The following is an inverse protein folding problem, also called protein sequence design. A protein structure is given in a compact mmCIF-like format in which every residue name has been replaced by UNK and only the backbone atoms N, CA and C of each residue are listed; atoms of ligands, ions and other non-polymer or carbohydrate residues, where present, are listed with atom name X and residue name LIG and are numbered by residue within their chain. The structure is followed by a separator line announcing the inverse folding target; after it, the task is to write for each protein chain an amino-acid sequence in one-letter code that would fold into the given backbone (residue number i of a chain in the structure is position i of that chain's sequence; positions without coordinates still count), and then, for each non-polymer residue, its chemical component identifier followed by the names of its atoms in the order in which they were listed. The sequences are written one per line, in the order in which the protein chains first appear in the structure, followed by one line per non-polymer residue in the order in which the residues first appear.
data_IF_181659656318
#
_entry.id   IF_181659656318
#
_cell.length_a   1.000
_cell.length_b   1.000
_cell.length_c   1.000
_cell.angle_alpha   90.00
_cell.angle_beta   90.00
_cell.angle_gamma   90.00
#
_symmetry.space_group_name_H-M   'P 1'
#
loop_
_entity.id
_entity.type
_entity.pdbx_description
1 polymer ?
#
# COMPACT_ATOMS: atom_id res chain seq x y z
N UNK A 1 -18.40 14.30 36.21
CA UNK A 1 -17.40 15.49 35.66
C UNK A 1 -15.97 15.11 35.27
N UNK A 2 -15.15 14.41 35.83
CA UNK A 2 -14.02 13.68 35.60
C UNK A 2 -13.99 13.21 34.42
N UNK A 3 -14.52 11.98 34.08
CA UNK A 3 -14.69 11.15 33.15
C UNK A 3 -15.08 11.96 31.82
N UNK A 4 -15.60 12.88 31.31
CA UNK A 4 -15.77 13.72 30.82
C UNK A 4 -14.49 14.34 30.30
N UNK A 5 -13.94 15.11 31.29
CA UNK A 5 -12.81 15.90 31.10
C UNK A 5 -11.27 15.19 30.56
N UNK A 6 -11.35 13.41 31.13
CA UNK A 6 -10.78 12.69 30.81
C UNK A 6 -10.59 11.92 29.55
N UNK A 7 -11.84 11.82 28.72
CA UNK A 7 -12.14 11.97 27.20
C UNK A 7 -12.28 12.39 26.67
N UNK A 8 -11.96 13.85 26.95
CA UNK A 8 -11.57 14.71 25.98
C UNK A 8 -10.12 15.23 25.60
N UNK A 9 -9.30 15.49 27.26
CA UNK A 9 -8.32 14.81 26.97
C UNK A 9 -7.62 14.03 26.14
N UNK A 10 -8.06 13.02 26.18
CA UNK A 10 -7.89 11.68 25.16
C UNK A 10 -8.27 11.71 23.62
N UNK A 11 -9.54 12.63 23.68
CA UNK A 11 -9.17 12.65 22.34
C UNK A 11 -8.00 14.12 21.64
N UNK A 12 -8.24 14.91 22.45
CA UNK A 12 -7.35 15.91 22.04
C UNK A 12 -6.08 15.57 22.03
N UNK A 13 -5.48 14.64 22.78
CA UNK A 13 -4.19 13.90 22.43
C UNK A 13 -3.68 12.89 21.12
N UNK A 14 -5.14 12.42 21.03
CA UNK A 14 -5.26 11.80 19.59
C UNK A 14 -5.31 12.84 17.85
N UNK A 15 -6.32 13.95 18.54
CA UNK A 15 -6.11 14.33 16.93
C UNK A 15 -4.75 15.04 17.19
N UNK A 16 -3.94 15.20 18.30
CA UNK A 16 -2.80 15.77 17.83
C UNK A 16 -1.71 14.68 17.58
N UNK A 17 -1.53 13.52 17.81
CA UNK A 17 -0.84 12.27 17.61
C UNK A 17 -1.56 12.22 15.99
N UNK A 18 -2.78 11.93 15.33
CA UNK A 18 -3.00 11.83 14.51
C UNK A 18 -2.70 13.14 13.11
N UNK A 19 -2.27 14.52 13.61
CA UNK A 19 -1.81 15.44 12.64
C UNK A 19 -0.31 15.31 12.99
N UNK A 20 0.28 14.99 13.70
CA UNK A 20 1.94 14.79 13.88
C UNK A 20 2.05 13.18 13.04
N UNK A 21 1.54 12.31 13.01
CA UNK A 21 2.36 10.89 12.75
C UNK A 21 1.56 10.82 11.16
N UNK A 22 2.59 11.79 10.56
CA UNK A 22 2.59 11.82 9.17
C UNK A 22 3.25 10.42 8.06
N UNK A 23 4.28 10.24 8.95
CA UNK A 23 5.27 9.24 8.56
C UNK A 23 4.01 7.74 8.44
N UNK A 24 4.35 7.24 7.21
CA UNK A 24 3.90 5.79 7.01
C UNK A 24 4.49 4.69 7.75
N UNK A 25 5.68 5.09 7.95
CA UNK A 25 6.84 3.93 8.62
C UNK A 25 6.67 3.54 10.24
N UNK A 26 6.71 5.15 10.86
CA UNK A 26 6.15 5.39 12.18
C UNK A 26 4.79 5.17 12.45
N UNK A 27 3.65 5.55 11.68
CA UNK A 27 2.62 5.11 12.07
C UNK A 27 2.35 3.71 12.30
N UNK A 28 3.02 2.73 11.23
CA UNK A 28 2.70 1.48 11.40
C UNK A 28 3.50 0.74 13.08
N UNK A 29 4.24 1.49 13.43
CA UNK A 29 5.21 1.14 14.62
C UNK A 29 4.18 1.43 15.88
N UNK A 30 4.12 2.54 15.89
CA UNK A 30 3.02 2.83 16.48
C UNK A 30 1.66 2.53 16.53
N UNK A 31 1.43 2.19 15.93
CA UNK A 31 -0.16 1.54 16.11
C UNK A 31 -0.12 -0.05 16.63
N UNK A 32 0.87 -0.52 15.92
CA UNK A 32 1.67 -1.71 16.83
C UNK A 32 1.78 -1.90 17.91
N UNK A 33 2.55 -0.69 18.78
CA UNK A 33 3.01 -0.47 20.03
C UNK A 33 1.72 -0.20 20.39
N UNK A 34 0.82 0.17 20.24
CA UNK A 34 -0.37 0.75 20.70
C UNK A 34 -1.10 -0.32 21.32
N UNK A 35 -1.32 -1.31 20.18
CA UNK A 35 -2.05 -2.20 20.29
C UNK A 35 -2.09 -2.83 20.91
N UNK A 36 -0.43 -3.83 21.09
CA UNK A 36 0.03 -4.55 22.19
C UNK A 36 0.18 -3.70 23.04
N UNK A 37 0.17 -2.62 23.49
CA UNK A 37 0.14 -2.56 24.76
C UNK A 37 -0.91 -2.47 25.42
N UNK A 38 -1.88 -1.71 24.60
CA UNK A 38 -3.58 -1.63 24.67
C UNK A 38 -3.90 -3.25 25.54
N UNK A 39 -3.33 -3.95 24.62
CA UNK A 39 -4.58 -5.64 25.17
C UNK A 39 -3.43 -6.06 26.17
N UNK A 40 -2.25 -5.60 26.22
CA UNK A 40 -1.81 -6.23 27.42
C UNK A 40 -2.04 -5.62 28.91
N UNK A 41 -2.06 -4.31 28.77
CA UNK A 41 -2.83 -3.36 29.64
C UNK A 41 -4.08 -3.99 29.68
N UNK A 42 -5.25 -4.16 29.36
CA UNK A 42 -6.03 -5.18 29.46
C UNK A 42 -6.84 -6.27 30.06
N UNK A 43 -5.72 -6.94 29.63
CA UNK A 43 -5.47 -8.50 30.02
C UNK A 43 -4.61 -8.72 31.04
N UNK A 44 -3.27 -8.65 31.23
CA UNK A 44 -2.76 -8.68 32.34
C UNK A 44 -2.76 -7.66 33.57
N UNK A 45 -2.98 -6.34 33.60
CA UNK A 45 -2.63 -5.75 34.64
C UNK A 45 -3.94 -4.93 34.97
N UNK A 46 -5.25 -5.73 35.28
CA UNK A 46 -6.41 -4.77 35.78
C UNK A 46 -6.37 -3.98 37.44
N UNK A 47 -4.66 -4.00 37.89
CA UNK A 47 -4.50 -3.74 38.87
C UNK A 47 -4.29 -2.31 38.81
N UNK A 48 -3.18 -2.00 37.91
CA UNK A 48 -2.81 -0.56 37.14
C UNK A 48 -3.87 0.48 37.28
N UNK A 49 -4.66 -0.09 36.35
CA UNK A 49 -5.59 0.92 36.41
C UNK A 49 -6.70 0.75 37.22
N UNK A 50 -7.10 0.46 38.21
CA UNK A 50 -7.17 0.64 39.61
C UNK A 50 -6.37 1.10 40.61
N UNK A 51 -5.21 1.43 40.49
CA UNK A 51 -4.96 2.23 41.07
C UNK A 51 -4.50 3.72 40.53
N UNK A 52 -4.37 3.79 39.16
CA UNK A 52 -4.60 5.14 39.29
C UNK A 52 -5.68 5.62 38.63
N UNK A 53 -7.04 5.09 39.58
CA UNK A 53 -7.78 5.69 39.28
C UNK A 53 -8.63 6.20 37.57
N UNK A 54 -7.93 5.27 37.08
CA UNK A 54 -8.68 5.83 35.64
C UNK A 54 -8.45 4.50 34.68
N UNK A 55 -9.97 3.70 34.83
CA UNK A 55 -10.26 2.45 34.48
C UNK A 55 -10.46 2.21 32.72
N UNK A 56 -10.43 3.47 32.18
CA UNK A 56 -10.56 3.23 30.58
C UNK A 56 -9.26 3.52 29.71
N UNK A 57 -8.40 3.64 30.05
CA UNK A 57 -6.91 4.18 29.86
C UNK A 57 -7.01 3.34 28.77
N UNK A 58 -6.36 1.75 28.83
CA UNK A 58 -6.01 0.70 28.33
C UNK A 58 -7.45 0.50 27.14
N UNK A 59 -8.22 0.87 27.80
CA UNK A 59 -9.00 0.93 26.20
C UNK A 59 -9.39 1.92 25.16
N UNK A 60 -8.96 3.36 25.71
CA UNK A 60 -8.66 4.30 24.78
C UNK A 60 -7.12 4.05 23.90
N UNK A 61 -6.37 3.65 24.66
CA UNK A 61 -4.84 2.94 24.02
C UNK A 61 -5.12 2.02 22.75
N UNK A 62 -5.94 1.01 23.27
CA UNK A 62 -6.27 -0.06 21.84
C UNK A 62 -6.87 1.13 20.83
N UNK A 63 -8.25 1.27 21.54
CA UNK A 63 -8.68 1.61 20.15
C UNK A 63 -8.03 3.14 19.44
N UNK A 64 -7.03 3.97 19.76
CA UNK A 64 -6.27 4.83 19.06
C UNK A 64 -5.21 3.67 18.25
N UNK A 65 -5.09 2.73 19.04
CA UNK A 65 -3.86 2.37 17.72
C UNK A 65 -4.78 1.31 16.97
N UNK A 66 -6.22 0.91 17.00
CA UNK A 66 -6.98 0.49 15.99
C UNK A 66 -7.47 1.53 14.94
N UNK A 67 -7.32 2.61 15.16
CA UNK A 67 -7.89 3.82 14.25
C UNK A 67 -6.65 4.00 13.88
N UNK A 68 -5.72 4.09 14.25
CA UNK A 68 -4.04 4.48 13.69
C UNK A 68 -3.60 3.34 12.74
N UNK A 69 -3.95 2.16 12.92
CA UNK A 69 -4.18 0.72 12.23
C UNK A 69 -4.61 0.86 11.08
N UNK A 70 -6.51 1.32 11.14
CA UNK A 70 -7.05 1.19 10.09
C UNK A 70 -6.63 2.17 8.93
N UNK A 71 -6.77 3.62 9.09
CA UNK A 71 -5.88 4.80 8.74
C UNK A 71 -4.87 4.96 8.49
N UNK A 72 -3.70 3.92 8.47
CA UNK A 72 -2.68 3.98 7.91
C UNK A 72 -2.55 3.92 6.43
N UNK A 73 -3.02 2.78 5.48
CA UNK A 73 -3.38 3.37 3.80
C UNK A 73 -3.70 4.50 3.40
N UNK A 74 -4.92 5.13 3.90
CA UNK A 74 -5.22 6.14 3.51
C UNK A 74 -4.56 7.65 3.64
N UNK A 75 -3.35 7.20 4.31
CA UNK A 75 -2.57 8.61 4.36
C UNK A 75 -0.90 8.16 3.52
N UNK A 76 -0.79 6.97 3.07
CA UNK A 76 0.16 6.60 2.44
C UNK A 76 -0.05 7.00 0.93
N UNK A 77 -1.09 7.18 0.34
CA UNK A 77 -1.76 7.58 -0.63
C UNK A 77 -1.77 9.33 -1.24
N UNK A 78 -1.75 9.85 0.20
CA UNK A 78 -2.20 11.12 -0.14
C UNK A 78 -0.80 11.79 0.13
N UNK A 79 0.21 11.38 -1.24
CA UNK A 79 0.82 11.96 -2.00
C UNK A 79 0.27 13.71 -2.86
N UNK A 80 0.41 14.56 -1.51
CA UNK A 80 0.08 15.63 -2.28
C UNK A 80 1.40 16.14 -3.39
N UNK A 81 1.82 15.24 -4.26
CA UNK A 81 2.55 15.49 -5.40
C UNK A 81 1.55 16.65 -6.53
N UNK A 82 1.64 18.43 -6.55
CA UNK A 82 1.44 18.84 -7.35
C UNK A 82 1.75 18.19 -8.45
N UNK A 83 1.47 18.47 -9.77
CA UNK A 83 1.44 18.25 -11.03
C UNK A 83 3.02 18.82 -11.24
N UNK A 84 3.90 18.06 -11.19
CA UNK A 84 5.19 18.76 -11.21
C UNK A 84 5.15 19.32 -13.12
N UNK A 85 5.14 20.62 -13.53
CA UNK A 85 5.12 20.95 -14.70
C UNK A 85 6.63 20.70 -16.04
N UNK A 86 7.30 19.69 -15.04
CA UNK A 86 8.22 19.53 -15.66
C UNK A 86 8.40 18.24 -15.46
N UNK A 87 7.79 17.43 -16.19
CA UNK A 87 8.22 16.19 -16.58
C UNK A 87 9.31 16.06 -17.28
N UNK A 88 10.58 16.24 -16.42
CA UNK A 88 11.81 15.36 -17.26
C UNK A 88 11.77 14.11 -16.66
N UNK A 89 10.92 13.33 -17.76
CA UNK A 89 11.33 11.80 -17.70
C UNK A 89 12.07 11.44 -17.14
N UNK A 90 11.89 10.19 -16.64
CA UNK A 90 12.44 9.46 -15.20
C UNK A 90 13.96 9.32 -16.67
N UNK A 91 15.26 9.95 -16.44
CA UNK A 91 15.84 9.56 -17.16
C UNK A 91 16.49 7.55 -17.53
N UNK A 92 15.43 6.95 -18.50
CA UNK A 92 15.39 5.58 -18.54
C UNK A 92 15.93 5.51 -20.15
N UNK A 93 16.00 4.18 -20.39
CA UNK A 93 16.40 3.80 -21.37
C UNK A 93 15.12 2.79 -22.18
N UNK A 94 13.54 3.84 -22.56
CA UNK A 94 13.02 3.23 -22.91
C UNK A 94 13.30 2.79 -24.53
N UNK A 95 12.61 1.38 -24.36
CA UNK A 95 12.34 1.08 -26.09
C UNK A 95 11.91 2.37 -26.89
N UNK A 96 12.48 1.98 -28.25
CA UNK A 96 11.93 2.93 -29.24
C UNK A 96 10.14 1.85 -29.50
N UNK A 97 9.40 3.31 -29.82
CA UNK A 97 7.86 3.03 -29.92
C UNK A 97 6.78 2.50 -28.49
N UNK A 98 8.01 3.60 -27.54
CA UNK A 98 6.59 3.61 -26.10
C UNK A 98 5.71 4.56 -26.74
N UNK A 99 4.57 4.50 -26.26
CA UNK A 99 3.43 5.70 -26.41
C UNK A 99 4.00 6.91 -25.26
N UNK A 100 4.09 8.12 -26.21
CA UNK A 100 4.78 9.37 -25.43
C UNK A 100 3.28 10.41 -24.60
N UNK A 101 2.22 9.63 -24.14
CA UNK A 101 1.03 10.06 -24.06
C UNK A 101 1.04 10.12 -22.24
N UNK A 102 0.77 11.39 -22.13
CA UNK A 102 0.49 11.34 -20.20
C UNK A 102 0.57 10.14 -19.38
N UNK A 103 -0.22 9.30 -20.00
CA UNK A 103 -0.69 8.32 -18.91
C UNK A 103 -0.02 7.36 -19.14
N UNK A 104 0.90 7.18 -19.93
CA UNK A 104 1.96 6.02 -20.39
C UNK A 104 3.47 6.99 -19.84
N UNK A 105 3.54 7.92 -19.27
CA UNK A 105 4.56 8.63 -18.43
C UNK A 105 3.98 8.96 -16.58
N UNK A 106 2.77 8.90 -16.74
CA UNK A 106 2.25 8.54 -15.19
C UNK A 106 2.34 7.31 -14.91
N UNK A 107 2.09 6.45 -15.57
CA UNK A 107 2.80 4.91 -15.11
C UNK A 107 4.10 4.55 -15.08
N UNK A 108 4.90 5.39 -15.65
CA UNK A 108 6.22 4.65 -15.84
C UNK A 108 6.65 5.73 -14.47
N UNK A 109 6.41 6.32 -14.13
CA UNK A 109 6.80 7.50 -13.35
C UNK A 109 6.37 6.77 -11.68
N UNK A 110 4.90 6.48 -11.82
CA UNK A 110 3.91 5.33 -10.61
C UNK A 110 5.29 4.14 -10.28
N UNK A 111 5.65 3.13 -11.11
CA UNK A 111 6.13 2.44 -11.52
C UNK A 111 8.05 2.63 -11.00
N UNK A 112 8.38 4.07 -11.15
CA UNK A 112 10.15 4.40 -10.56
C UNK A 112 9.83 4.68 -9.38
N UNK A 113 8.53 5.06 -8.80
CA UNK A 113 8.80 5.31 -7.39
C UNK A 113 8.16 4.15 -6.43
N UNK A 114 7.47 3.02 -6.99
CA UNK A 114 6.96 2.22 -5.96
C UNK A 114 7.96 0.74 -6.65
N UNK A 115 8.44 0.37 -7.39
CA UNK A 115 9.65 -0.47 -7.33
C UNK A 115 11.17 -0.30 -7.62
N UNK A 116 11.16 0.96 -8.48
CA UNK A 116 12.55 1.45 -8.80
C UNK A 116 13.45 1.04 -10.12
N UNK A 117 12.82 1.27 -11.14
CA UNK A 117 12.77 1.25 -12.38
C UNK A 117 14.57 1.11 -12.89
N UNK A 118 14.85 0.42 -14.13
CA UNK A 118 16.42 0.17 -13.92
C UNK A 118 16.48 1.13 -14.67
N UNK A 119 17.90 1.88 -14.23
CA UNK A 119 18.20 3.28 -15.43
C UNK A 119 19.03 2.92 -16.36
N UNK A 120 19.89 1.86 -15.77
CA UNK A 120 20.66 1.16 -16.99
C UNK A 120 20.38 0.34 -18.05
N UNK A 121 19.22 -0.51 -17.94
CA UNK A 121 18.03 -1.53 -18.59
C UNK A 121 17.70 -0.87 -19.79
N UNK A 122 17.30 -1.57 -20.63
CA UNK A 122 16.15 -0.44 -21.78
C UNK A 122 14.87 -1.49 -21.01
N UNK A 123 13.58 -0.54 -20.94
CA UNK A 123 12.39 -1.22 -20.85
C UNK A 123 11.85 -0.75 -21.58
N UNK A 124 10.60 -2.33 -21.77
CA UNK A 124 9.98 -2.27 -22.99
C UNK A 124 8.43 -2.38 -22.57
N UNK A 125 7.67 -2.38 -23.60
CA UNK A 125 5.99 -2.53 -22.98
C UNK A 125 5.82 -3.62 -22.42
N UNK A 126 6.60 -5.44 -23.18
CA UNK A 126 6.68 -6.72 -23.02
C UNK A 126 7.53 -6.45 -21.67
N UNK A 127 8.18 -5.88 -20.90
CA UNK A 127 9.06 -5.82 -19.70
C UNK A 127 7.85 -6.29 -18.85
N UNK A 128 8.34 -7.37 -17.87
CA UNK A 128 7.21 -7.89 -16.88
C UNK A 128 7.60 -7.38 -15.38
N UNK A 129 7.06 -7.13 -14.77
CA UNK A 129 6.99 -6.81 -13.22
C UNK A 129 7.39 -7.77 -12.38
N UNK A 130 6.89 -8.76 -12.25
CA UNK A 130 7.42 -10.19 -11.57
C UNK A 130 8.32 -10.71 -12.23
N UNK A 131 8.85 -10.87 -12.83
CA UNK A 131 10.31 -11.63 -13.83
C UNK A 131 11.30 -10.70 -14.26
N UNK A 132 11.35 -9.85 -14.98
CA UNK A 132 12.25 -8.85 -15.12
C UNK A 132 12.35 -7.85 -14.12
N UNK A 133 11.78 -7.09 -13.50
CA UNK A 133 11.53 -6.44 -12.26
C UNK A 133 11.66 -6.93 -11.09
N UNK A 134 11.25 -8.07 -10.99
CA UNK A 134 11.65 -8.65 -9.51
C UNK A 134 9.99 -8.26 -8.61
N UNK A 135 9.15 -8.02 -9.04
CA UNK A 135 8.34 -7.15 -8.32
C UNK A 135 7.94 -8.11 -7.63
N UNK A 136 7.23 -8.32 -6.21
CA UNK A 136 6.60 -9.61 -6.00
C UNK A 136 6.07 -9.35 -4.46
N UNK A 137 5.13 -9.90 -3.73
CA UNK A 137 4.84 -9.61 -2.28
C UNK A 137 4.35 -8.40 -2.05
N UNK A 138 4.97 -8.10 -1.00
CA UNK A 138 4.43 -6.60 -0.34
C UNK A 138 4.00 -5.60 -1.41
N UNK A 139 5.89 -5.35 -2.33
CA UNK A 139 5.95 -4.45 -3.47
C UNK A 139 4.97 -4.47 -4.41
N UNK A 140 4.56 -5.65 -5.30
CA UNK A 140 2.97 -5.84 -6.24
C UNK A 140 1.95 -5.53 -5.14
N UNK A 141 1.59 -5.81 -4.10
CA UNK A 141 0.42 -5.37 -3.73
C UNK A 141 0.46 -3.78 -3.40
N UNK A 142 1.62 -2.99 -2.92
CA UNK A 142 1.55 -1.99 -2.60
C UNK A 142 1.21 -1.47 -4.33
N UNK A 143 1.90 -1.44 -5.60
CA UNK A 143 1.59 -1.07 -6.66
C UNK A 143 0.28 -1.48 -7.36
N UNK A 144 -0.42 -2.36 -7.11
CA UNK A 144 -1.56 -2.39 -7.40
C UNK A 144 -2.55 -1.69 -7.04
N UNK A 145 -2.48 -1.58 -5.39
CA UNK A 145 -3.28 -0.35 -4.59
C UNK A 145 -3.06 0.62 -4.92
N UNK A 146 -2.18 1.03 -5.78
CA UNK A 146 -1.58 2.66 -6.15
C UNK A 146 -2.26 2.68 -7.81
N UNK A 147 -2.18 1.56 -8.04
CA UNK A 147 -3.07 1.86 -9.67
C UNK A 147 -4.30 1.90 -9.54
N UNK A 148 -4.66 1.07 -8.53
CA UNK A 148 -6.04 1.14 -8.55
C UNK A 148 -6.60 2.96 -8.19
N UNK A 149 -6.07 3.80 -7.36
CA UNK A 149 -6.24 4.48 -6.76
C UNK A 149 -6.04 6.12 -7.21
N UNK A 150 -4.61 6.01 -8.07
CA UNK A 150 -3.94 7.18 -9.22
C UNK A 150 -4.85 6.83 -10.34
N UNK A 151 -5.38 6.10 -10.77
CA UNK A 151 -6.00 5.88 -12.19
C UNK A 151 -7.44 5.59 -11.91
N UNK A 152 -8.12 5.51 -10.75
CA UNK A 152 -9.49 4.78 -10.70
C UNK A 152 -9.72 3.57 -11.32
N UNK A 153 -8.66 2.69 -10.98
CA UNK A 153 -8.39 1.21 -12.22
C UNK A 153 -9.48 0.52 -10.91
N UNK A 154 -10.46 -0.10 -12.41
CA UNK A 154 -11.15 -1.48 -11.78
C UNK A 154 -10.61 -2.63 -12.01
N UNK A 155 -10.36 -3.01 -10.71
CA UNK A 155 -9.50 -4.23 -10.39
C UNK A 155 -10.30 -5.39 -11.18
N UNK A 156 -11.76 -5.48 -10.86
CA UNK A 156 -12.78 -6.23 -11.47
C UNK A 156 -12.04 -8.11 -11.56
N UNK A 157 -11.73 -9.17 -12.15
CA UNK A 157 -11.02 -10.10 -12.02
C UNK A 157 -9.99 -10.77 -11.89
N UNK A 158 -8.75 -9.53 -11.50
CA UNK A 158 -7.61 -9.18 -11.00
C UNK A 158 -7.30 -10.28 -10.26
N UNK A 159 -6.29 -11.36 -10.11
CA UNK A 159 -5.83 -12.54 -9.00
C UNK A 159 -4.73 -11.89 -9.29
N UNK A 160 -4.29 -11.50 -7.64
CA UNK A 160 -2.48 -11.21 -7.36
C UNK A 160 -1.71 -12.16 -7.25
N UNK A 161 -2.47 -13.24 -6.97
CA UNK A 161 -1.70 -15.22 -6.82
C UNK A 161 -1.40 -15.49 -8.52
N UNK A 162 -1.97 -14.72 -9.46
CA UNK A 162 -1.56 -15.15 -10.90
C UNK A 162 -0.21 -14.96 -11.01
N UNK A 163 0.18 -13.53 -10.98
CA UNK A 163 1.16 -12.81 -11.28
C UNK A 163 2.24 -12.78 -10.21
N UNK A 164 1.62 -12.18 -9.02
CA UNK A 164 2.64 -12.16 -7.93
C UNK A 164 2.71 -13.60 -7.13
N UNK A 165 3.99 -13.73 -6.71
CA UNK A 165 4.68 -14.74 -5.52
C UNK A 165 3.72 -13.92 -3.86
N UNK A 166 3.61 -14.72 -3.18
CA UNK A 166 3.26 -13.76 -1.77
C UNK A 166 3.91 -13.82 -1.17
N UNK A 167 4.24 -12.61 0.09
CA UNK A 167 5.02 -12.35 0.75
C UNK A 167 5.72 -13.49 1.35
N UNK A 168 7.18 -13.38 1.57
CA UNK A 168 7.80 -15.00 2.13
C UNK A 168 7.60 -15.35 3.74
N UNK A 169 6.96 -14.09 4.36
CA UNK A 169 6.75 -14.25 5.86
C UNK A 169 5.39 -15.18 5.78
N UNK A 170 4.37 -15.00 4.75
CA UNK A 170 2.98 -15.16 5.30
C UNK A 170 2.87 -16.77 4.93
N UNK A 171 2.66 -17.86 5.94
CA UNK A 171 2.44 -19.25 5.64
C UNK A 171 1.16 -19.56 5.24
N UNK A 172 0.14 -18.49 5.92
CA UNK A 172 -1.32 -18.78 4.81
C UNK A 172 -1.39 -18.12 3.41
N UNK A 173 -0.61 -17.00 3.21
CA UNK A 173 -0.89 -16.91 1.59
C UNK A 173 0.18 -17.94 1.27
N UNK A 174 1.18 -18.29 1.13
CA UNK A 174 1.64 -19.45 0.86
C UNK A 174 0.81 -20.64 0.50
N UNK A 175 0.32 -21.12 1.75
CA UNK A 175 -0.61 -22.05 1.55
C UNK A 175 -1.76 -21.61 0.23
N UNK A 176 -2.27 -20.71 0.38
CA UNK A 176 -3.33 -20.33 -0.56
C UNK A 176 -2.84 -20.20 -1.94
N UNK A 177 -1.75 -19.73 -1.63
CA UNK A 177 -0.71 -19.53 -3.57
C UNK A 177 -0.47 -21.01 -4.07
N UNK A 178 -0.25 -21.99 -2.94
CA UNK A 178 -0.13 -23.35 -3.46
C UNK A 178 -1.05 -24.49 -4.22
N UNK A 179 -0.36 -24.62 -5.01
CA UNK A 179 -1.53 -25.04 -6.21
C UNK A 179 -1.72 -24.15 -7.61
N UNK A 180 -1.55 -23.07 -7.55
CA UNK A 180 -2.29 -22.04 -8.85
C UNK A 180 -1.06 -22.23 -10.02
N UNK A 181 -0.15 -23.06 -10.10
CA UNK A 181 0.58 -23.55 -11.12
C UNK A 181 1.97 -22.27 -11.12
N UNK A 182 2.23 -22.34 -12.74
CA UNK A 182 3.34 -21.26 -13.04
C UNK A 182 2.53 -19.81 -12.83
N UNK A 183 3.28 -18.48 -12.74
CA UNK A 183 3.40 -17.70 -12.53
C UNK A 183 3.14 -17.03 -14.15
N UNK A 184 1.94 -16.22 -14.43
CA UNK A 184 1.66 -15.72 -15.80
C UNK A 184 3.00 -14.03 -16.01
N UNK A 185 3.65 -13.70 -16.42
CA UNK A 185 4.09 -12.19 -16.50
C UNK A 185 3.30 -10.79 -16.64
N UNK A 186 3.21 -10.44 -15.52
CA UNK A 186 2.41 -9.09 -16.17
C UNK A 186 3.25 -8.14 -16.77
N UNK A 187 3.18 -7.46 -17.66
CA UNK A 187 3.79 -6.79 -18.39
C UNK A 187 3.59 -5.11 -18.51
N UNK A 188 4.45 -4.51 -18.49
CA UNK A 188 4.01 -2.86 -18.25
C UNK A 188 2.57 -2.67 -19.49
N UNK A 189 2.84 -3.58 -20.58
CA UNK A 189 1.50 -3.05 -21.91
C UNK A 189 0.35 -3.48 -21.17
N UNK A 190 0.35 -4.64 -20.27
CA UNK A 190 -1.00 -5.31 -20.07
C UNK A 190 -1.59 -4.03 -18.84
N UNK A 191 -0.51 -2.87 -17.96
CA UNK A 191 -0.96 -2.13 -17.11
C UNK A 191 -1.59 -1.13 -17.87
N UNK A 192 -0.86 -0.59 -19.07
CA UNK A 192 -1.15 0.60 -20.29
C UNK A 192 -2.25 0.63 -20.28
N UNK A 193 -3.02 -0.76 -20.85
CA UNK A 193 -4.08 -1.33 -21.33
C UNK A 193 -4.91 -1.01 -20.42
N UNK A 194 -5.09 -1.65 -19.35
CA UNK A 194 -5.64 -1.92 -18.31
C UNK A 194 -6.14 -0.40 -17.57
N UNK A 195 -5.23 0.67 -17.52
CA UNK A 195 -5.61 2.09 -17.54
C UNK A 195 -6.21 2.56 -18.45
N UNK A 196 -5.56 2.35 -19.52
CA UNK A 196 -6.47 3.04 -20.48
C UNK A 196 -8.74 2.55 -20.79
N UNK A 197 -8.60 1.93 -20.49
CA UNK A 197 -9.81 0.83 -20.42
C UNK A 197 -10.60 1.28 -19.38
N UNK A 198 -9.90 1.53 -18.19
CA UNK A 198 -9.97 1.85 -16.30
C UNK A 198 -10.72 0.96 -16.21
N UNK A 199 -10.48 -0.41 -16.57
CA UNK A 199 -10.63 -1.78 -16.14
C UNK A 199 -9.78 -2.77 -16.67
N UNK A 200 -9.16 -4.10 -15.36
CA UNK A 200 -8.65 -5.22 -15.58
C UNK A 200 -9.99 -6.44 -16.33
N UNK A 201 -9.73 -6.76 -17.05
CA UNK A 201 -9.73 -8.37 -17.96
C UNK A 201 -8.66 -9.11 -18.48
N UNK A 202 -8.76 -9.83 -17.16
CA UNK A 202 -7.39 -11.02 -17.30
C UNK A 202 -7.34 -11.74 -18.53
N UNK A 203 -8.05 -11.92 -19.27
CA UNK A 203 -8.43 -12.67 -20.80
C UNK A 203 -7.45 -11.63 -21.55
N UNK A 204 -8.45 -10.26 -21.64
CA UNK A 204 -8.02 -9.91 -22.64
C UNK A 204 -6.53 -9.25 -22.96
N UNK A 205 -6.61 -8.73 -21.29
CA UNK A 205 -5.17 -8.34 -21.19
C UNK A 205 -3.80 -9.23 -21.60
N UNK A 206 -3.74 -10.53 -21.03
CA UNK A 206 -2.96 -11.65 -21.52
C UNK A 206 -2.80 -12.03 -22.98
N UNK A 207 -3.95 -11.89 -23.74
CA UNK A 207 -4.10 -11.79 -25.40
C UNK A 207 -3.41 -11.04 -26.02
N UNK A 208 -3.10 -9.44 -25.20
CA UNK A 208 -2.63 -8.45 -25.66
C UNK A 208 -0.93 -8.11 -25.35
N UNK A 209 -1.17 -8.49 -23.95
CA UNK A 209 0.30 -8.27 -23.55
C UNK A 209 1.53 -9.35 -23.66
#
# INVERSE_FOLDING_TARGET
MALYLQSASFLVIYWVLHYQITDPMLRRRFAVICLATGLILTFLLPYVAVILRIPLLPVFIFLIGLALFITRNKYRFHRNQPPHPLLRAPTMNLAPGFPEDPVMQQLLQLLHEEIGLPKHRTIRLQTSLNFDLGCDGSEAKQLMEALEQEFALDLGDFDTYRYFNPPVFDVFLKRRAKGRGEKVPLTINMLYLAIKTHSWNTQTLENLG
#
